data_IF_702997206794
#
_entry.id   IF_702997206794
#
_cell.length_a   1.000
_cell.length_b   1.000
_cell.length_c   1.000
_cell.angle_alpha   90.00
_cell.angle_beta   90.00
_cell.angle_gamma   90.00
#
_symmetry.space_group_name_H-M   'P 1'
#
loop_
_entity.id
_entity.type
_entity.pdbx_description
1 polymer ?
#
# COMPACT_ATOMS: atom_id res chain seq x y z
N UNK A 1 13.98 -29.53 9.23
CA UNK A 1 12.75 -29.36 10.35
C UNK A 1 11.34 -30.11 9.87
N UNK A 2 11.04 -30.79 10.64
CA UNK A 2 9.96 -31.93 9.82
C UNK A 2 8.89 -30.63 10.30
N UNK A 3 7.77 -30.39 9.63
CA UNK A 3 6.61 -30.17 9.89
C UNK A 3 5.59 -30.81 10.51
N UNK A 4 4.95 -31.11 11.60
CA UNK A 4 4.00 -31.67 12.40
C UNK A 4 2.84 -32.23 11.60
N UNK A 5 2.39 -32.87 10.94
CA UNK A 5 1.21 -33.00 10.00
C UNK A 5 -0.24 -32.67 10.40
N UNK A 6 0.02 -33.09 12.07
CA UNK A 6 -1.40 -32.44 13.04
C UNK A 6 -1.65 -30.93 13.25
N UNK A 7 -0.65 -30.03 12.94
CA UNK A 7 -0.74 -28.49 12.89
C UNK A 7 -1.14 -28.09 11.23
N UNK A 8 -1.09 -29.32 9.99
CA UNK A 8 -1.30 -28.70 8.92
C UNK A 8 -2.58 -27.84 8.27
N UNK A 9 -3.59 -27.97 9.03
CA UNK A 9 -5.05 -27.62 9.07
C UNK A 9 -5.30 -26.10 9.22
N UNK A 10 -4.09 -26.22 10.38
CA UNK A 10 -4.51 -24.12 11.51
C UNK A 10 -3.32 -23.42 10.01
N UNK A 11 -2.49 -24.31 9.76
CA UNK A 11 -1.51 -23.39 9.13
C UNK A 11 -1.86 -23.31 7.56
N UNK A 12 -3.00 -24.19 7.18
CA UNK A 12 -3.23 -24.13 5.38
C UNK A 12 -4.27 -23.04 5.23
N UNK A 13 -4.01 -21.70 5.28
CA UNK A 13 -4.15 -20.64 4.79
C UNK A 13 -4.92 -20.71 3.27
N UNK A 14 -6.19 -21.02 2.66
CA UNK A 14 -6.29 -21.12 1.12
C UNK A 14 -6.67 -19.37 0.17
N UNK A 15 -6.75 -18.45 1.31
CA UNK A 15 -7.04 -17.19 1.27
C UNK A 15 -6.26 -16.31 2.15
N UNK A 16 -5.39 -15.21 2.00
CA UNK A 16 -5.14 -13.86 2.93
C UNK A 16 -6.24 -13.32 2.84
N UNK A 17 -6.50 -12.83 4.07
CA UNK A 17 -7.49 -11.81 4.20
C UNK A 17 -6.90 -10.47 5.03
N UNK A 18 -7.32 -9.44 4.75
CA UNK A 18 -6.65 -8.13 5.63
C UNK A 18 -8.19 -8.69 6.96
N UNK A 19 -7.62 -7.60 8.16
CA UNK A 19 -8.45 -8.11 9.51
C UNK A 19 -9.78 -7.29 9.25
N UNK A 20 -9.91 -6.14 8.30
CA UNK A 20 -11.02 -5.98 7.69
C UNK A 20 -11.76 -6.30 7.09
N UNK A 21 -11.35 -7.49 6.49
CA UNK A 21 -12.55 -8.59 5.75
C UNK A 21 -13.00 -9.66 7.02
N UNK A 22 -12.52 -9.50 8.40
CA UNK A 22 -13.08 -10.49 9.24
C UNK A 22 -13.62 -10.04 10.44
N UNK A 23 -13.01 -8.70 10.56
CA UNK A 23 -13.94 -7.85 11.77
C UNK A 23 -14.09 -6.51 11.32
N UNK A 24 -15.18 -6.23 12.09
CA UNK A 24 -15.41 -4.53 12.26
C UNK A 24 -14.22 -4.07 12.40
N UNK A 25 -14.11 -3.10 11.50
CA UNK A 25 -12.77 -1.59 11.91
C UNK A 25 -13.58 -0.32 12.10
N UNK A 26 -13.83 0.20 12.70
CA UNK A 26 -13.74 1.20 13.03
C UNK A 26 -12.87 2.70 12.28
N UNK A 27 -11.54 2.82 12.63
CA UNK A 27 -10.65 3.44 12.14
C UNK A 27 -9.65 2.15 11.93
N UNK A 28 -9.11 3.04 10.58
CA UNK A 28 -7.78 2.20 9.89
C UNK A 28 -6.59 3.33 9.75
N UNK A 29 -5.34 3.13 10.59
CA UNK A 29 -4.29 3.59 10.24
C UNK A 29 -3.14 2.70 9.33
N UNK A 30 -2.76 3.55 8.55
CA UNK A 30 -2.36 3.13 6.91
C UNK A 30 -0.57 3.42 7.28
N UNK A 31 0.04 2.15 6.90
CA UNK A 31 1.63 2.30 6.75
C UNK A 31 2.17 1.21 7.19
N UNK A 32 3.29 1.14 7.08
CA UNK A 32 4.16 0.21 7.44
C UNK A 32 6.04 0.51 7.72
N UNK A 33 6.07 0.80 8.52
CA UNK A 33 5.19 1.32 10.12
C UNK A 33 4.41 2.34 9.70
N UNK A 34 3.60 2.22 11.23
CA UNK A 34 2.53 4.02 10.76
C UNK A 34 3.07 4.80 11.22
N UNK A 35 2.65 6.01 11.30
CA UNK A 35 3.95 7.46 11.47
C UNK A 35 2.98 7.68 12.77
N UNK A 36 3.91 8.00 13.69
CA UNK A 36 3.40 8.12 15.26
C UNK A 36 2.68 9.51 15.21
N UNK A 37 2.75 11.06 14.48
CA UNK A 37 1.93 11.71 14.48
C UNK A 37 0.46 11.43 13.94
N UNK A 38 0.29 10.43 12.89
CA UNK A 38 -1.06 9.92 12.57
C UNK A 38 -1.62 9.44 13.49
N UNK A 39 -0.99 8.46 14.28
CA UNK A 39 -1.72 8.11 15.49
C UNK A 39 -2.08 8.67 16.85
N UNK A 40 -1.01 9.58 16.90
CA UNK A 40 -1.62 10.71 17.87
C UNK A 40 -2.59 11.46 17.18
N UNK A 41 -3.02 11.63 16.28
CA UNK A 41 -4.26 12.97 15.93
C UNK A 41 -5.35 11.91 15.43
N UNK A 42 -5.10 10.04 15.17
CA UNK A 42 -6.09 9.64 15.34
C UNK A 42 -6.86 9.31 17.14
N UNK A 43 -5.78 9.06 18.07
CA UNK A 43 -6.41 8.97 19.13
C UNK A 43 -6.40 10.48 19.67
N UNK A 44 -6.18 11.43 19.81
CA UNK A 44 -6.90 13.12 19.78
C UNK A 44 -8.50 12.82 19.36
N UNK A 45 -8.40 12.81 17.97
CA UNK A 45 -9.91 12.92 17.46
C UNK A 45 -10.74 11.82 18.03
N UNK A 46 -10.34 10.62 18.26
CA UNK A 46 -11.45 9.96 18.48
C UNK A 46 -11.53 10.19 20.27
N UNK A 47 -10.63 10.71 21.08
CA UNK A 47 -11.19 10.83 22.49
C UNK A 47 -11.89 12.52 22.33
N UNK A 48 -11.74 13.05 21.59
CA UNK A 48 -12.40 14.29 21.49
C UNK A 48 -13.67 14.40 20.48
N UNK A 49 -14.29 12.95 20.07
CA UNK A 49 -15.14 12.73 19.59
C UNK A 49 -15.53 13.35 17.90
N UNK A 50 -14.57 14.02 17.79
CA UNK A 50 -14.28 13.93 16.19
C UNK A 50 -13.89 12.84 15.27
N UNK A 51 -14.44 13.00 13.43
CA UNK A 51 -13.51 12.55 12.84
C UNK A 51 -12.31 12.32 12.23
N UNK A 52 -11.49 11.68 12.68
CA UNK A 52 -10.29 11.20 12.44
C UNK A 52 -9.81 11.78 10.59
N UNK A 53 -9.70 12.86 10.18
CA UNK A 53 -9.50 13.16 8.57
C UNK A 53 -7.39 12.72 8.18
N UNK A 54 -7.22 12.70 7.41
CA UNK A 54 -5.94 12.05 6.60
C UNK A 54 -5.97 12.65 5.18
N UNK A 55 -5.24 13.67 4.70
CA UNK A 55 -5.42 14.19 2.81
C UNK A 55 -5.00 12.90 2.34
N UNK A 56 -5.88 12.54 1.34
CA UNK A 56 -5.56 11.26 0.52
C UNK A 56 -4.79 12.09 -0.41
N UNK A 57 -3.91 12.49 -0.18
CA UNK A 57 -2.50 12.80 -1.47
C UNK A 57 -1.71 11.23 -1.82
N UNK A 58 -1.03 11.44 -3.18
CA UNK A 58 0.01 10.30 -3.90
C UNK A 58 1.27 10.76 -2.60
N UNK A 59 1.74 9.50 -2.70
CA UNK A 59 3.57 9.54 -2.24
C UNK A 59 4.19 10.38 -3.08
N UNK A 60 3.75 10.82 -4.15
CA UNK A 60 4.47 11.40 -5.14
C UNK A 60 4.83 12.70 -5.05
N UNK A 61 3.34 12.98 -4.34
CA UNK A 61 3.53 14.80 -3.70
C UNK A 61 4.63 15.08 -2.73
N UNK A 62 4.79 14.13 -1.76
CA UNK A 62 5.78 13.96 -0.86
C UNK A 62 7.17 13.91 -0.97
N UNK A 63 7.91 12.52 -2.26
CA UNK A 63 8.78 12.60 -2.97
C UNK A 63 9.27 13.94 -3.76
N UNK A 64 8.24 14.78 -4.67
CA UNK A 64 8.71 15.48 -5.25
C UNK A 64 8.63 16.77 -4.14
N UNK A 65 8.49 16.99 -3.21
CA UNK A 65 8.52 18.21 -2.08
C UNK A 65 10.13 17.68 -1.66
N UNK A 66 10.60 17.09 -1.81
CA UNK A 66 11.86 16.29 -0.93
C UNK A 66 12.62 16.50 -1.69
N UNK A 67 12.28 16.38 -3.48
CA UNK A 67 13.63 17.24 -4.44
C UNK A 67 14.02 15.75 -4.89
N UNK A 68 13.04 14.77 -4.88
CA UNK A 68 13.49 13.04 -5.07
C UNK A 68 13.66 13.02 -6.89
N UNK A 69 14.93 12.41 -6.98
CA UNK A 69 15.19 11.73 -8.73
C UNK A 69 13.90 10.74 -8.26
N UNK A 70 13.03 10.61 -9.38
CA UNK A 70 11.75 9.65 -9.83
C UNK A 70 12.65 8.27 -10.27
N UNK A 71 12.67 7.30 -9.22
CA UNK A 71 12.74 6.07 -9.35
C UNK A 71 12.21 5.28 -10.98
N UNK A 72 11.20 5.99 -11.28
CA UNK A 72 10.63 5.28 -12.39
C UNK A 72 11.30 5.65 -13.57
N UNK A 73 11.80 6.97 -13.66
CA UNK A 73 13.02 7.55 -14.69
C UNK A 73 14.48 6.12 -14.16
N UNK A 74 14.56 5.30 -13.66
CA UNK A 74 15.83 4.55 -13.24
C UNK A 74 15.38 3.18 -13.77
N UNK A 75 14.15 2.91 -14.48
CA UNK A 75 13.54 1.86 -14.42
C UNK A 75 13.39 0.98 -13.50
N UNK A 76 12.98 1.88 -12.38
CA UNK A 76 12.66 0.69 -10.68
C UNK A 76 11.37 1.06 -10.62
N UNK A 77 10.70 -0.33 -10.40
CA UNK A 77 8.77 -0.14 -10.06
C UNK A 77 8.92 0.84 -8.72
N UNK A 78 7.78 1.48 -8.75
CA UNK A 78 7.29 2.20 -7.65
C UNK A 78 5.80 2.75 -7.89
N UNK A 79 5.20 2.43 -6.08
CA UNK A 79 4.10 2.74 -6.36
C UNK A 79 3.16 4.04 -5.70
N UNK A 80 4.53 4.71 -5.59
CA UNK A 80 4.34 5.94 -5.60
C UNK A 80 2.90 6.95 -6.14
N UNK A 81 2.77 6.57 -6.92
CA UNK A 81 1.56 7.23 -8.07
C UNK A 81 -0.14 7.15 -7.54
N UNK A 82 -0.11 5.51 -6.93
CA UNK A 82 -1.42 4.93 -6.30
C UNK A 82 -1.57 5.29 -5.18
N UNK A 83 -0.30 5.27 -4.22
CA UNK A 83 -0.40 5.31 -2.62
C UNK A 83 -0.29 6.23 -2.15
N UNK A 84 -1.26 6.12 -0.75
CA UNK A 84 -1.58 6.79 0.13
C UNK A 84 -0.17 7.82 0.69
N UNK A 85 0.43 8.92 0.73
CA UNK A 85 0.64 9.65 1.45
C UNK A 85 1.00 9.76 3.08
N UNK A 86 1.33 10.86 3.75
CA UNK A 86 1.42 10.55 4.66
C UNK A 86 2.87 10.23 5.65
N UNK A 87 3.68 9.80 5.02
CA UNK A 87 5.02 8.76 5.38
C UNK A 87 6.21 9.76 5.10
N UNK A 88 6.24 11.07 4.31
CA UNK A 88 7.03 12.08 3.71
C UNK A 88 8.11 10.92 2.77
N UNK A 89 7.57 10.28 1.77
CA UNK A 89 8.23 9.34 0.82
C UNK A 89 9.35 9.03 1.60
N UNK A 90 9.59 8.17 2.64
CA UNK A 90 11.13 7.55 3.96
C UNK A 90 11.65 7.07 2.81
N UNK A 91 10.71 6.13 2.27
CA UNK A 91 11.56 4.52 1.30
C UNK A 91 12.33 5.26 0.18
N UNK A 92 11.88 6.35 -0.34
CA UNK A 92 12.78 7.26 -1.68
C UNK A 92 13.56 7.89 -1.45
N UNK A 93 13.06 8.69 -0.31
CA UNK A 93 14.55 9.33 0.29
C UNK A 93 15.87 8.65 1.00
N UNK A 94 15.87 7.25 1.22
CA UNK A 94 16.55 6.68 1.48
C UNK A 94 17.19 5.82 0.51
N UNK A 95 16.90 6.16 -0.62
CA UNK A 95 16.98 5.89 -2.02
C UNK A 95 16.59 4.50 -2.77
N UNK A 96 15.45 3.70 -1.47
CA UNK A 96 14.58 2.88 -2.09
C UNK A 96 13.29 3.14 -3.23
N UNK A 97 12.42 2.56 -3.25
CA UNK A 97 11.32 2.68 -4.23
C UNK A 97 10.15 2.25 -2.83
N UNK A 98 8.92 3.13 -3.76
CA UNK A 98 7.28 3.27 -2.75
C UNK A 98 6.79 1.84 -3.17
N UNK A 99 6.81 0.65 -1.57
CA UNK A 99 6.33 -0.57 -1.78
C UNK A 99 4.39 -0.31 -1.94
N UNK A 100 4.02 0.78 -1.46
CA UNK A 100 2.86 0.69 -1.36
C UNK A 100 2.27 0.49 0.10
N UNK A 101 2.59 0.79 0.61
CA UNK A 101 2.67 0.24 2.54
C UNK A 101 0.88 0.81 2.88
N UNK A 102 0.98 1.79 2.63
CA UNK A 102 -0.31 2.88 2.72
C UNK A 102 -1.59 2.18 1.91
N UNK A 103 -1.50 1.58 1.19
CA UNK A 103 -2.40 1.18 0.08
C UNK A 103 -3.05 2.25 -0.74
N UNK A 104 -3.62 1.40 -1.74
CA UNK A 104 -4.39 2.23 -2.70
C UNK A 104 -5.02 3.95 -2.59
N UNK A 105 -4.73 4.71 -3.69
CA UNK A 105 -5.85 6.08 -3.42
C UNK A 105 -7.17 5.72 -3.64
N UNK A 106 -8.17 6.30 -2.88
CA UNK A 106 -9.81 5.83 -3.31
C UNK A 106 -10.21 6.31 -4.88
N UNK A 107 -8.84 7.12 -5.66
CA UNK A 107 -8.86 7.44 -7.17
C UNK A 107 -7.98 7.11 -8.00
N UNK A 108 -7.20 6.03 -7.04
CA UNK A 108 -6.12 5.62 -8.01
C UNK A 108 -6.58 5.17 -9.08
N UNK A 109 -5.82 6.33 -10.32
CA UNK A 109 -5.73 5.10 -11.71
C UNK A 109 -4.78 3.88 -12.11
N UNK A 110 -5.34 2.92 -11.89
CA UNK A 110 -4.26 1.16 -11.85
C UNK A 110 -3.58 0.93 -13.59
N UNK A 111 -4.58 1.67 -14.54
CA UNK A 111 -4.51 1.38 -15.49
C UNK A 111 -3.25 2.29 -16.05
N UNK A 112 -3.43 3.28 -15.68
CA UNK A 112 -2.49 4.78 -16.19
C UNK A 112 -1.12 4.42 -15.28
N UNK A 113 -1.21 3.65 -14.37
CA UNK A 113 0.25 3.62 -13.39
C UNK A 113 0.51 2.20 -14.08
N UNK A 114 0.19 1.33 -14.37
CA UNK A 114 0.49 0.44 -15.33
C UNK A 114 1.07 1.13 -16.86
N UNK A 115 0.31 1.56 -17.34
CA UNK A 115 0.85 2.25 -18.53
C UNK A 115 1.93 3.13 -18.40
N UNK A 116 2.31 3.86 -17.56
CA UNK A 116 3.70 4.51 -16.80
C UNK A 116 4.86 3.43 -16.57
N UNK A 117 4.63 2.13 -16.04
CA UNK A 117 5.54 1.67 -15.68
C UNK A 117 5.92 0.73 -17.09
N UNK A 118 4.86 0.53 -18.17
CA UNK A 118 5.41 -0.06 -19.22
C UNK A 118 6.32 0.87 -20.10
N UNK A 119 6.10 2.22 -19.97
CA UNK A 119 6.53 3.02 -20.83
C UNK A 119 8.03 3.17 -19.97
N UNK A 120 8.50 3.10 -19.07
CA UNK A 120 9.42 2.85 -18.65
C UNK A 120 10.65 1.45 -18.27
N UNK A 121 9.90 0.45 -19.23
CA UNK A 121 10.38 -0.69 -19.18
C UNK A 121 10.73 -1.49 -18.73
N UNK A 122 9.20 -1.60 -17.32
CA UNK A 122 9.34 -2.09 -15.88
C UNK A 122 8.78 -3.71 -16.48
N UNK A 123 9.40 -4.88 -15.87
CA UNK A 123 8.46 -5.92 -16.32
C UNK A 123 7.14 -6.01 -16.21
N UNK A 124 6.33 -6.50 -16.42
CA UNK A 124 5.08 -6.99 -15.87
C UNK A 124 4.77 -7.27 -14.51
N UNK A 125 5.71 -8.82 -14.41
CA UNK A 125 5.74 -9.52 -13.27
C UNK A 125 6.08 -9.14 -12.15
N UNK A 126 7.43 -7.88 -12.11
CA UNK A 126 7.92 -6.53 -10.80
C UNK A 126 6.71 -5.88 -10.76
N UNK A 127 5.98 -5.34 -11.56
CA UNK A 127 4.56 -4.33 -11.53
C UNK A 127 3.67 -5.36 -10.80
N UNK A 128 3.14 -6.40 -10.99
CA UNK A 128 2.13 -7.37 -10.31
C UNK A 128 3.05 -7.86 -9.00
N UNK A 129 4.46 -7.99 -8.54
CA UNK A 129 4.33 -8.32 -7.60
C UNK A 129 4.32 -7.16 -6.89
N UNK A 130 4.50 -6.06 -7.12
CA UNK A 130 4.55 -4.87 -6.28
C UNK A 130 3.11 -4.59 -6.00
N UNK A 131 2.15 -4.45 -6.26
CA UNK A 131 0.52 -4.55 -6.23
C UNK A 131 0.15 -5.70 -5.53
N UNK A 132 1.04 -7.25 -5.64
CA UNK A 132 0.15 -8.08 -4.20
C UNK A 132 0.64 -8.03 -3.03
N UNK A 133 1.96 -6.95 -2.88
CA UNK A 133 2.42 -6.93 -1.48
C UNK A 133 2.12 -6.22 -0.81
N UNK A 134 1.01 -5.29 -0.83
CA UNK A 134 0.07 -4.76 -0.10
C UNK A 134 -1.70 -3.94 -0.80
N UNK A 135 -1.85 -4.58 -1.70
CA UNK A 135 -2.84 -3.98 -2.45
C UNK A 135 -3.44 -5.14 -2.65
N UNK A 136 -3.16 -6.44 -2.65
CA UNK A 136 -3.88 -7.68 -3.16
C UNK A 136 -5.42 -7.65 -3.46
N UNK A 137 -5.23 -7.49 -2.19
CA UNK A 137 -7.13 -7.55 -1.88
C UNK A 137 -8.08 -6.39 -2.81
N UNK A 138 -7.24 -5.52 -3.43
CA UNK A 138 -8.07 -3.94 -3.89
C UNK A 138 -7.87 -4.24 -5.48
N UNK A 139 -6.86 -4.89 -5.71
CA UNK A 139 -6.34 -4.99 -7.29
C UNK A 139 -7.26 -6.70 -7.51
N UNK A 140 -6.46 -7.18 -6.96
CA UNK A 140 -6.81 -8.75 -7.25
C UNK A 140 -8.35 -9.56 -6.98
N UNK A 141 -8.85 -8.81 -5.70
CA UNK A 141 -9.93 -9.51 -5.42
C UNK A 141 -11.06 -8.95 -6.03
N UNK A 142 -11.26 -7.71 -6.52
CA UNK A 142 -12.14 -7.48 -7.63
C UNK A 142 -12.23 -8.09 -9.20
N UNK A 143 -11.21 -8.78 -9.61
CA UNK A 143 -11.25 -9.69 -10.81
C UNK A 143 -11.50 -10.60 -10.63
N UNK A 144 -11.78 -11.43 -8.91
CA UNK A 144 -12.13 -12.44 -8.70
C UNK A 144 -14.05 -12.77 -8.13
N UNK A 145 -14.48 -11.58 -8.09
CA UNK A 145 -15.78 -11.25 -7.88
C UNK A 145 -16.50 -11.47 -9.27
N UNK A 146 -16.05 -11.87 -10.54
CA UNK A 146 -16.37 -11.68 -12.01
C UNK A 146 -16.30 -13.23 -12.36
N UNK A 147 -15.88 -14.03 -11.81
CA UNK A 147 -15.61 -16.01 -12.23
C UNK A 147 -16.79 -16.59 -11.34
#
# INVERSE_FOLDING_TARGET
>A
MQTDERYWPLWSHTRVRSIKQVIKVDFELRGCPIVPAEFLHLVKSVLTGAIPYFPPNAVCVECKKNENECVLAQGRTCMGPVSYGGCNSICVNGGYVCDGCRGLLPYANIEAHKQLMREHQIPEEQMMSRYRLFCANEVIGKNQAAL
#
